data_IF_978109303209
#
_entry.id   IF_978109303209
#
_cell.length_a   1.000
_cell.length_b   1.000
_cell.length_c   1.000
_cell.angle_alpha   90.00
_cell.angle_beta   90.00
_cell.angle_gamma   90.00
#
_symmetry.space_group_name_H-M   'P 1'
#
loop_
_entity.id
_entity.type
_entity.pdbx_description
1 polymer ?
#
# COMPACT_ATOMS: atom_id res chain seq x y z
N UNK A 1 -14.66 -12.28 26.40
CA UNK A 1 -14.82 -13.06 25.39
C UNK A 1 -15.35 -11.76 24.48
N UNK A 2 -14.65 -11.46 23.94
CA UNK A 2 -14.81 -10.58 22.22
C UNK A 2 -14.91 -11.32 21.51
N UNK A 3 -15.89 -11.34 20.67
CA UNK A 3 -16.65 -11.72 19.40
C UNK A 3 -15.40 -11.51 18.53
N UNK A 4 -14.95 -12.52 17.46
CA UNK A 4 -14.33 -12.06 16.33
C UNK A 4 -15.18 -11.58 15.65
N UNK A 5 -14.47 -9.84 15.20
CA UNK A 5 -15.19 -9.07 14.53
C UNK A 5 -15.20 -9.78 12.98
N UNK A 6 -16.25 -9.48 12.09
CA UNK A 6 -16.42 -9.67 10.70
C UNK A 6 -15.60 -9.17 10.13
N UNK A 7 -14.80 -9.52 9.56
CA UNK A 7 -13.73 -9.07 8.16
C UNK A 7 -14.78 -7.80 7.63
N UNK A 8 -13.99 -6.50 7.93
CA UNK A 8 -14.30 -5.41 6.96
C UNK A 8 -14.04 -5.86 5.47
N UNK A 9 -15.06 -6.09 4.70
CA UNK A 9 -15.33 -6.00 3.18
C UNK A 9 -13.65 -5.66 2.39
N UNK A 10 -13.06 -6.53 2.24
CA UNK A 10 -11.65 -6.79 1.90
C UNK A 10 -12.28 -7.15 0.00
N UNK A 11 -11.51 -5.80 -0.57
CA UNK A 11 -11.80 -6.25 -2.28
C UNK A 11 -10.82 -7.66 -2.91
N UNK A 12 -11.96 -8.73 -2.54
CA UNK A 12 -10.95 -9.99 -2.71
C UNK A 12 -11.02 -10.08 -4.41
N UNK A 13 -11.23 -9.22 -5.42
CA UNK A 13 -10.64 -9.46 -6.86
C UNK A 13 -10.30 -7.94 -7.11
N UNK A 14 -9.34 -7.25 -6.97
CA UNK A 14 -9.03 -6.19 -8.09
C UNK A 14 -9.51 -5.83 -9.22
N UNK A 15 -10.26 -4.79 -9.76
CA UNK A 15 -10.44 -5.02 -11.07
C UNK A 15 -9.60 -3.80 -12.03
N UNK A 16 -9.04 -2.79 -10.90
CA UNK A 16 -7.96 -1.87 -11.55
C UNK A 16 -6.37 -2.22 -10.57
N UNK A 17 -5.27 -2.96 -11.04
CA UNK A 17 -4.12 -2.88 -10.19
C UNK A 17 -3.24 -1.73 -10.54
N UNK A 18 -2.80 -0.42 -9.65
CA UNK A 18 -1.88 -0.02 -9.79
C UNK A 18 -0.35 -0.25 -9.43
N UNK A 19 0.40 -0.41 -10.23
CA UNK A 19 2.23 -0.80 -9.44
C UNK A 19 2.90 0.87 -9.26
N UNK A 20 3.77 0.87 -8.19
CA UNK A 20 3.79 2.51 -7.82
C UNK A 20 5.59 2.77 -7.86
N UNK A 21 5.68 3.41 -8.28
CA UNK A 21 7.32 3.10 -7.77
C UNK A 21 7.83 5.07 -7.81
N UNK A 22 8.32 5.19 -6.37
CA UNK A 22 8.81 6.97 -6.64
C UNK A 22 10.25 6.96 -6.47
N UNK A 23 10.88 7.50 -7.41
CA UNK A 23 12.31 7.69 -6.88
C UNK A 23 12.74 9.06 -5.85
N UNK A 24 13.51 8.95 -5.44
CA UNK A 24 13.76 9.63 -3.64
C UNK A 24 14.89 10.49 -4.31
N UNK A 25 14.62 11.64 -4.59
CA UNK A 25 15.34 12.71 -5.11
C UNK A 25 15.19 14.37 -4.18
N UNK A 26 15.76 14.89 -3.75
CA UNK A 26 16.14 15.36 -3.14
C UNK A 26 15.58 16.86 -3.81
N UNK A 27 14.98 17.87 -3.30
CA UNK A 27 14.25 19.24 -3.45
C UNK A 27 14.95 19.74 -4.78
N UNK A 28 16.72 19.57 -4.91
CA UNK A 28 17.47 20.52 -5.65
C UNK A 28 18.31 19.95 -7.15
N UNK A 29 17.38 18.60 -7.25
CA UNK A 29 17.72 17.97 -8.32
C UNK A 29 17.33 17.44 -9.39
N UNK A 30 15.82 18.74 -9.75
CA UNK A 30 14.70 17.99 -10.10
C UNK A 30 14.63 18.24 -11.99
N UNK A 31 15.83 18.38 -12.76
CA UNK A 31 15.82 19.06 -14.16
C UNK A 31 16.54 18.00 -15.25
N UNK A 32 17.11 16.90 -14.96
CA UNK A 32 18.25 16.49 -15.89
C UNK A 32 17.73 15.12 -15.44
N UNK A 33 18.11 14.05 -14.04
CA UNK A 33 17.81 12.63 -13.79
C UNK A 33 16.86 12.33 -13.91
N UNK A 34 15.42 13.11 -14.31
CA UNK A 34 13.90 12.45 -13.93
C UNK A 34 14.10 11.15 -15.60
N UNK A 35 14.36 11.56 -16.38
CA UNK A 35 13.95 10.51 -17.53
C UNK A 35 14.47 9.50 -17.29
N UNK A 36 15.83 9.05 -16.89
CA UNK A 36 16.95 8.15 -16.64
C UNK A 36 16.35 7.20 -15.21
N UNK A 37 16.00 7.92 -14.07
CA UNK A 37 15.66 7.53 -13.22
C UNK A 37 13.73 6.53 -13.78
N UNK A 38 12.81 7.42 -14.33
CA UNK A 38 11.73 7.34 -15.32
C UNK A 38 11.46 5.30 -15.71
N UNK A 39 13.04 5.90 -16.54
CA UNK A 39 12.85 4.60 -17.08
C UNK A 39 13.57 3.11 -16.25
N UNK A 40 14.11 3.44 -15.63
CA UNK A 40 14.75 2.47 -14.63
C UNK A 40 13.61 1.96 -13.33
N UNK A 41 12.79 3.21 -12.83
CA UNK A 41 11.89 2.83 -12.20
C UNK A 41 10.24 2.06 -12.72
N UNK A 42 10.84 1.86 -13.90
CA UNK A 42 9.53 1.70 -15.17
C UNK A 42 9.86 0.13 -15.00
N UNK A 43 11.26 -0.34 -15.42
CA UNK A 43 11.76 -2.04 -15.11
C UNK A 43 11.37 -2.14 -14.03
N UNK A 44 11.76 -1.68 -12.83
CA UNK A 44 11.49 -1.98 -11.25
C UNK A 44 10.23 -2.70 -11.78
N UNK A 45 9.37 -1.85 -11.91
CA UNK A 45 7.19 -2.16 -11.67
C UNK A 45 7.39 -3.25 -13.05
N UNK A 46 7.93 -3.43 -13.95
CA UNK A 46 7.53 -4.70 -14.84
C UNK A 46 8.18 -5.83 -13.91
N UNK A 47 9.25 -5.86 -13.39
CA UNK A 47 10.04 -6.83 -12.63
C UNK A 47 8.63 -7.17 -11.26
N UNK A 48 8.65 -6.13 -10.85
CA UNK A 48 7.51 -6.16 -9.61
C UNK A 48 5.98 -6.83 -10.04
N UNK A 49 5.49 -6.62 -11.20
CA UNK A 49 4.61 -6.82 -11.94
C UNK A 49 4.64 -8.26 -12.49
N UNK A 50 5.78 -8.82 -12.72
CA UNK A 50 6.23 -10.28 -13.31
C UNK A 50 5.94 -11.02 -11.84
N UNK A 51 6.82 -10.52 -10.74
CA UNK A 51 6.42 -11.32 -9.23
C UNK A 51 5.26 -11.76 -9.26
N UNK A 52 4.32 -10.56 -9.10
CA UNK A 52 3.05 -10.34 -8.63
C UNK A 52 2.16 -11.59 -9.41
N UNK A 53 2.51 -11.28 -10.84
CA UNK A 53 1.60 -12.43 -11.59
C UNK A 53 1.63 -13.81 -11.48
N UNK A 54 3.35 -14.19 -10.50
CA UNK A 54 3.73 -15.50 -10.32
C UNK A 54 3.32 -15.76 -9.24
N UNK A 55 3.29 -15.06 -8.14
CA UNK A 55 2.58 -15.56 -6.74
C UNK A 55 0.71 -15.45 -6.47
N UNK A 56 0.29 -14.90 -7.53
CA UNK A 56 -1.31 -14.40 -7.17
C UNK A 56 -2.05 -14.86 -9.00
N UNK A 57 -1.24 -15.25 -9.85
CA UNK A 57 -1.80 -15.41 -11.12
C UNK A 57 -1.74 -14.10 -11.81
N UNK A 58 -2.25 -14.18 -13.28
CA UNK A 58 -2.40 -13.01 -14.38
C UNK A 58 -3.25 -11.92 -13.82
N UNK A 59 -3.05 -10.73 -13.72
CA UNK A 59 -4.03 -9.64 -13.88
C UNK A 59 -5.09 -9.61 -14.86
N UNK A 60 -6.15 -9.38 -14.95
CA UNK A 60 -7.31 -9.84 -15.88
C UNK A 60 -8.04 -8.79 -16.11
N UNK A 61 -7.91 -7.68 -14.91
CA UNK A 61 -8.55 -6.05 -15.19
C UNK A 61 -7.22 -5.05 -15.62
N UNK A 62 -7.89 -3.77 -15.56
CA UNK A 62 -7.12 -2.77 -15.39
C UNK A 62 -5.58 -3.31 -15.01
N UNK A 63 -4.60 -2.34 -15.75
CA UNK A 63 -2.70 -2.79 -15.15
C UNK A 63 -2.71 -1.27 -15.50
N UNK A 64 -1.87 -0.39 -14.75
CA UNK A 64 -1.57 0.95 -14.75
C UNK A 64 -0.09 0.62 -14.24
N UNK A 65 0.81 1.39 -14.84
CA UNK A 65 2.14 2.15 -13.95
C UNK A 65 2.29 3.32 -13.81
N UNK A 66 2.56 3.74 -12.40
CA UNK A 66 2.71 5.21 -11.78
C UNK A 66 3.89 5.50 -11.24
N UNK A 67 4.54 6.53 -11.74
CA UNK A 67 5.92 6.77 -11.68
C UNK A 67 6.23 8.07 -11.30
N UNK A 68 6.77 8.65 -10.18
CA UNK A 68 7.49 10.14 -9.72
C UNK A 68 8.41 9.56 -9.12
N UNK A 69 8.70 11.22 -8.88
CA UNK A 69 10.18 11.66 -8.13
C UNK A 69 9.43 12.65 -7.20
N UNK A 70 9.61 12.60 -5.63
CA UNK A 70 9.44 13.27 -4.52
C UNK A 70 9.61 12.74 -3.26
N UNK A 71 10.18 13.35 -2.87
CA UNK A 71 10.74 13.09 -1.43
C UNK A 71 9.41 12.47 -0.28
N UNK A 72 9.65 11.02 -0.01
CA UNK A 72 8.47 10.38 0.77
C UNK A 72 7.99 11.42 1.79
N UNK A 73 8.30 11.65 2.81
CA UNK A 73 7.76 12.29 3.74
C UNK A 73 7.38 13.47 3.04
N UNK A 74 7.98 14.31 2.49
CA UNK A 74 7.17 15.80 2.22
C UNK A 74 5.84 15.87 1.68
N UNK A 75 4.87 16.49 1.80
CA UNK A 75 3.62 16.47 1.42
C UNK A 75 3.41 16.43 -0.21
N UNK A 76 2.96 15.91 -0.87
CA UNK A 76 2.88 15.29 -2.37
C UNK A 76 1.23 17.41 -2.42
N UNK A 77 1.82 18.35 -3.41
CA UNK A 77 1.47 19.08 -3.87
C UNK A 77 -0.67 19.28 -4.13
N UNK A 78 -1.53 19.45 -3.39
CA UNK A 78 -2.86 18.98 -4.06
C UNK A 78 -2.59 19.02 -5.94
N UNK A 79 -2.25 19.98 -6.83
CA UNK A 79 -2.24 20.05 -8.11
C UNK A 79 -0.96 19.03 -8.79
N UNK A 80 -0.29 18.15 -7.77
CA UNK A 80 0.80 17.25 -8.15
C UNK A 80 0.23 16.22 -9.29
N UNK A 81 0.70 15.35 -10.50
CA UNK A 81 0.37 14.83 -11.18
C UNK A 81 -0.35 13.65 -10.41
N UNK A 82 0.60 12.97 -9.46
CA UNK A 82 0.31 12.05 -8.08
C UNK A 82 -1.07 11.92 -8.41
N UNK A 83 -1.14 13.52 -7.23
CA UNK A 83 -3.17 13.19 -6.45
C UNK A 83 -4.17 13.63 -7.86
N UNK A 84 -3.37 14.15 -8.72
CA UNK A 84 -4.66 13.92 -9.60
C UNK A 84 -4.63 12.51 -10.26
N UNK A 85 -3.79 11.93 -10.52
CA UNK A 85 -3.56 10.57 -11.46
C UNK A 85 -4.67 9.61 -10.44
N UNK A 86 -4.23 9.89 -8.83
CA UNK A 86 -4.99 8.43 -8.00
C UNK A 86 -6.52 9.44 -7.74
N UNK A 87 -6.74 10.39 -8.01
CA UNK A 87 -8.36 11.26 -7.70
C UNK A 87 -9.35 10.95 -8.48
N UNK A 88 -8.25 10.22 -9.60
CA UNK A 88 -9.12 10.18 -11.58
C UNK A 88 -9.60 8.55 -10.81
N UNK A 89 -8.79 7.79 -10.92
CA UNK A 89 -9.35 6.52 -10.64
C UNK A 89 -9.93 6.00 -9.16
N UNK A 90 -10.11 6.97 -8.25
CA UNK A 90 -10.65 6.50 -7.22
C UNK A 90 -12.47 7.38 -7.50
N UNK A 91 -12.67 8.66 -8.03
CA UNK A 91 -13.84 8.86 -8.59
C UNK A 91 -14.41 7.72 -9.35
N UNK A 92 -13.53 7.25 -10.15
CA UNK A 92 -13.96 5.90 -10.89
C UNK A 92 -14.02 4.69 -10.62
N UNK A 93 -13.89 4.59 -9.37
CA UNK A 93 -14.39 3.51 -8.45
C UNK A 93 -15.83 3.80 -7.60
N UNK A 94 -16.48 4.36 -7.70
CA UNK A 94 -17.80 4.81 -6.98
C UNK A 94 -18.74 4.56 -8.48
N UNK A 95 -18.31 5.11 -9.16
CA UNK A 95 -19.11 5.19 -10.79
C UNK A 95 -19.67 3.85 -11.06
N UNK A 96 -18.32 2.87 -11.18
CA UNK A 96 -18.44 1.78 -12.27
C UNK A 96 -18.40 0.13 -10.51
N UNK A 97 -18.46 0.83 -9.23
CA UNK A 97 -18.44 0.00 -8.40
C UNK A 97 -17.18 -1.26 -8.51
N UNK A 98 -16.43 -0.97 -8.54
CA UNK A 98 -15.03 -1.80 -8.58
C UNK A 98 -14.26 -1.58 -7.41
N UNK A 99 -13.09 -2.58 -7.18
CA UNK A 99 -12.40 -1.99 -6.16
C UNK A 99 -11.01 -2.33 -6.61
N UNK A 100 -9.91 -1.47 -6.51
CA UNK A 100 -8.77 -0.91 -6.66
C UNK A 100 -7.54 -1.45 -5.81
N UNK A 101 -6.48 -2.27 -6.43
CA UNK A 101 -5.28 -2.50 -5.63
C UNK A 101 -4.36 -1.86 -6.37
N UNK A 102 -3.61 -1.36 -5.06
CA UNK A 102 -1.98 -0.44 -5.64
C UNK A 102 -1.44 -0.87 -4.71
N UNK A 103 0.27 -1.03 -5.54
CA UNK A 103 1.03 -1.90 -5.74
C UNK A 103 2.13 -0.93 -5.60
N UNK A 104 2.74 -1.05 -4.01
CA UNK A 104 3.87 -0.03 -3.74
C UNK A 104 5.24 -1.28 -3.99
N UNK A 105 6.23 -0.22 -4.69
CA UNK A 105 7.54 -0.77 -5.11
C UNK A 105 8.15 -0.42 -3.57
N UNK A 106 8.54 -1.05 -2.52
CA UNK A 106 9.37 -0.51 -1.44
C UNK A 106 8.38 0.14 -0.25
N UNK A 107 8.44 -0.18 0.67
CA UNK A 107 7.74 0.47 1.88
C UNK A 107 7.70 1.98 1.63
N UNK A 108 7.87 2.67 1.49
CA UNK A 108 8.00 4.61 1.23
C UNK A 108 7.62 4.48 -0.90
N UNK A 109 7.17 3.54 -1.13
CA UNK A 109 7.41 3.61 -2.96
C UNK A 109 5.84 4.34 -3.30
N UNK A 110 5.46 5.14 -2.21
CA UNK A 110 4.36 6.46 -2.91
C UNK A 110 4.35 7.88 -1.73
N UNK A 111 4.83 7.35 -0.13
CA UNK A 111 4.62 8.08 0.47
C UNK A 111 4.36 7.70 1.90
N UNK A 112 5.51 8.63 2.90
CA UNK A 112 5.13 7.97 4.13
C UNK A 112 4.85 9.55 4.98
N UNK A 113 3.94 10.62 4.33
CA UNK A 113 3.60 11.66 4.47
C UNK A 113 1.88 11.47 5.38
N UNK A 114 1.26 11.43 6.19
CA UNK A 114 0.24 11.34 6.61
C UNK A 114 -0.59 12.07 6.06
N UNK A 115 -0.68 13.63 5.64
CA UNK A 115 -1.70 14.48 5.12
C UNK A 115 -2.05 13.66 3.62
N UNK A 116 -0.78 13.67 2.59
CA UNK A 116 -0.60 13.30 1.26
C UNK A 116 -1.71 12.02 1.43
N UNK A 117 -1.38 10.93 2.70
CA UNK A 117 -1.70 9.36 2.55
C UNK A 117 -2.99 9.59 2.25
N UNK A 118 -3.70 10.87 3.20
CA UNK A 118 -5.21 11.10 3.42
C UNK A 118 -6.00 11.44 2.62
N UNK A 119 -5.17 12.17 1.60
CA UNK A 119 -5.60 12.79 0.24
C UNK A 119 -5.95 12.07 -0.75
N UNK A 120 -5.07 11.02 -0.59
CA UNK A 120 -4.81 9.54 -1.45
C UNK A 120 -5.88 8.82 -1.53
N UNK A 121 -6.26 8.40 -0.14
CA UNK A 121 -6.83 7.24 0.12
C UNK A 121 -8.53 7.19 0.90
N UNK A 122 -8.32 8.30 1.49
CA UNK A 122 -9.55 7.84 2.59
C UNK A 122 -10.54 8.22 2.43
N UNK A 123 -11.04 8.69 1.62
CA UNK A 123 -12.62 8.18 0.90
C UNK A 123 -13.11 7.17 0.40
N UNK A 124 -12.49 6.42 0.28
CA UNK A 124 -12.84 5.47 -0.56
C UNK A 124 -11.56 3.89 0.13
N UNK A 125 -11.33 4.38 1.35
CA UNK A 125 -10.04 3.22 2.06
C UNK A 125 -10.98 2.27 1.90
N UNK A 126 -12.08 1.46 1.95
CA UNK A 126 -12.24 0.09 2.24
C UNK A 126 -12.84 -0.66 0.89
N UNK A 127 -12.40 0.57 -0.25
CA UNK A 127 -12.27 -0.32 -1.48
C UNK A 127 -10.98 -0.43 -2.32
N UNK A 128 -9.89 0.13 -1.37
CA UNK A 128 -8.72 -0.21 -1.95
C UNK A 128 -7.76 -0.76 -0.69
N UNK A 129 -7.20 -1.76 -1.28
CA UNK A 129 -5.93 -2.76 -1.04
C UNK A 129 -4.18 -2.21 -1.44
N UNK A 130 -3.68 -2.61 -0.34
CA UNK A 130 -2.18 -1.99 -0.48
C UNK A 130 -1.36 -2.89 -0.54
N UNK A 131 -0.80 -3.17 -1.37
CA UNK A 131 0.39 -4.87 -1.51
C UNK A 131 1.32 -4.38 -1.68
N UNK A 132 2.52 -4.09 -0.86
CA UNK A 132 4.24 -3.67 -0.52
C UNK A 132 4.97 -4.90 -0.92
N UNK A 133 5.48 -4.75 -2.32
CA UNK A 133 6.60 -5.51 -2.50
C UNK A 133 7.87 -5.16 -1.60
N UNK A 134 8.66 -5.76 -0.85
CA UNK A 134 9.34 -4.95 0.14
C UNK A 134 10.53 -6.49 1.00
N UNK A 135 11.56 -5.82 1.43
CA UNK A 135 12.30 -6.63 1.85
C UNK A 135 13.72 -7.82 1.34
N UNK A 136 14.28 -8.41 1.92
CA UNK A 136 14.98 -9.71 0.59
C UNK A 136 15.13 -10.87 1.99
N UNK A 137 14.65 -11.70 1.26
CA UNK A 137 13.76 -12.17 -0.06
C UNK A 137 12.77 -11.00 0.06
N UNK A 138 12.37 -10.43 -1.56
CA UNK A 138 11.38 -9.80 -1.57
C UNK A 138 10.13 -10.26 -1.61
N UNK A 139 9.02 -9.65 -0.71
CA UNK A 139 7.77 -10.50 -0.69
C UNK A 139 6.71 -9.39 -0.48
N UNK A 140 5.44 -9.69 -0.90
CA UNK A 140 4.53 -8.93 -0.65
C UNK A 140 3.68 -8.90 0.50
N UNK A 141 3.61 -7.86 0.85
CA UNK A 141 2.65 -7.90 2.37
C UNK A 141 1.58 -6.96 2.24
N UNK A 142 0.20 -7.58 2.37
CA UNK A 142 -0.99 -6.92 2.06
C UNK A 142 -0.99 -5.81 3.37
N UNK A 143 -1.88 -4.73 2.76
CA UNK A 143 -1.79 -3.93 3.68
C UNK A 143 -3.80 -3.24 3.67
N UNK A 144 -4.38 -3.26 4.88
CA UNK A 144 -5.62 -3.06 4.77
C UNK A 144 -6.13 -1.77 5.04
N UNK A 145 -6.04 -0.67 4.14
CA UNK A 145 -5.89 0.77 4.03
C UNK A 145 -7.10 1.38 4.69
N UNK A 146 -8.42 0.69 5.32
CA UNK A 146 -9.22 1.11 6.17
C UNK A 146 -8.76 0.82 7.44
N UNK A 147 -8.29 0.17 8.21
CA UNK A 147 -7.37 -0.48 9.27
C UNK A 147 -5.99 0.61 9.51
N UNK A 148 -5.57 1.27 8.39
CA UNK A 148 -4.70 2.36 8.14
C UNK A 148 -5.29 3.44 9.18
N UNK A 149 -6.26 4.03 8.79
CA UNK A 149 -6.85 4.96 9.00
C UNK A 149 -7.67 4.93 10.41
N UNK A 150 -8.19 3.57 10.86
CA UNK A 150 -8.56 3.39 11.92
C UNK A 150 -7.15 3.35 12.90
N UNK A 151 -6.10 3.18 12.95
CA UNK A 151 -4.92 3.41 13.48
C UNK A 151 -4.68 4.89 13.47
N UNK A 152 -4.76 5.60 12.33
CA UNK A 152 -4.24 7.35 12.38
C UNK A 152 -5.76 7.71 12.89
N UNK A 153 -6.80 7.49 13.32
CA UNK A 153 -7.69 8.36 14.24
C UNK A 153 -7.49 7.94 15.33
N UNK A 154 -6.83 6.47 16.14
CA UNK A 154 -6.76 6.40 17.11
C UNK A 154 -7.63 4.97 17.82
N UNK A 155 -8.26 4.58 17.00
CA UNK A 155 -10.16 3.91 17.14
C UNK A 155 -9.20 2.61 17.69
N UNK A 156 -7.84 2.30 16.79
CA UNK A 156 -7.59 1.02 17.34
C UNK A 156 -5.84 0.68 17.66
N UNK A 157 -5.08 0.24 18.58
CA UNK A 157 -3.66 -0.29 18.57
C UNK A 157 -3.08 -1.21 18.35
N UNK A 158 -2.16 -1.09 17.88
CA UNK A 158 -1.17 -1.90 17.16
C UNK A 158 -0.83 -3.19 18.50
N UNK A 159 -1.26 -4.10 18.69
CA UNK A 159 -0.81 -5.36 19.42
C UNK A 159 0.37 -5.28 19.65
N UNK A 160 1.66 -4.80 20.67
CA UNK A 160 3.41 -4.88 20.60
C UNK A 160 3.55 -6.36 20.71
N UNK A 161 2.39 -7.45 20.67
CA UNK A 161 2.87 -8.88 20.70
C UNK A 161 3.59 -9.06 19.49
N UNK A 162 2.84 -8.94 18.67
CA UNK A 162 3.28 -9.58 17.15
C UNK A 162 4.41 -9.61 16.53
N UNK A 163 5.41 -8.90 17.70
CA UNK A 163 6.56 -9.04 17.18
C UNK A 163 7.01 -10.70 17.10
N UNK A 164 6.84 -11.53 17.81
CA UNK A 164 7.52 -12.66 17.60
C UNK A 164 7.07 -14.17 17.36
N UNK A 165 6.00 -14.12 16.31
CA UNK A 165 5.07 -15.45 16.41
C UNK A 165 5.69 -16.55 15.34
N UNK A 166 6.71 -17.40 15.85
CA UNK A 166 7.60 -18.27 15.36
C UNK A 166 5.86 -19.26 14.34
N UNK A 167 6.01 -19.32 13.23
CA UNK A 167 5.47 -20.15 12.31
C UNK A 167 5.53 -21.67 12.98
N UNK A 168 4.77 -22.33 13.93
CA UNK A 168 4.30 -23.68 13.88
C UNK A 168 3.26 -24.11 14.75
N UNK A 169 2.45 -24.85 12.88
CA UNK A 169 1.79 -25.89 13.18
C UNK A 169 0.43 -25.46 12.84
N UNK A 170 -0.57 -26.67 11.98
CA UNK A 170 -1.63 -26.81 11.69
C UNK A 170 -2.57 -26.92 12.63
N UNK A 171 -3.81 -26.27 11.78
CA UNK A 171 -5.28 -27.31 11.41
C UNK A 171 -5.77 -26.57 10.66
N UNK A 172 -5.96 -27.44 8.92
CA UNK A 172 -6.11 -26.99 7.96
C UNK A 172 -7.27 -25.97 7.21
N UNK A 173 -8.30 -25.39 8.09
CA UNK A 173 -8.59 -23.94 7.07
C UNK A 173 -9.24 -22.60 7.77
N UNK A 174 -9.41 -23.09 9.30
CA UNK A 174 -9.45 -21.90 10.13
C UNK A 174 -8.18 -21.48 10.55
N UNK A 175 -6.95 -22.34 10.57
CA UNK A 175 -5.52 -21.74 11.14
C UNK A 175 -4.95 -21.25 9.85
N UNK A 176 -5.92 -21.50 8.70
CA UNK A 176 -5.36 -20.91 7.26
C UNK A 176 -5.80 -19.54 7.37
N UNK A 177 -6.94 -19.70 7.40
CA UNK A 177 -7.73 -17.65 7.94
C UNK A 177 -7.44 -17.49 9.30
N UNK A 178 -7.03 -17.83 10.07
CA UNK A 178 -6.36 -17.17 11.07
C UNK A 178 -4.54 -16.84 10.87
N UNK A 179 -4.09 -17.39 9.95
CA UNK A 179 -2.51 -17.41 9.91
C UNK A 179 -2.94 -16.32 8.44
N UNK A 180 -3.83 -16.08 7.68
CA UNK A 180 -4.12 -14.72 6.86
C UNK A 180 -4.22 -13.88 7.78
N UNK A 181 -5.13 -13.95 8.36
CA UNK A 181 -5.36 -12.45 9.22
C UNK A 181 -4.38 -12.04 10.45
N UNK A 182 -3.68 -13.35 11.09
CA UNK A 182 -2.06 -12.39 11.61
C UNK A 182 -1.30 -12.05 10.29
N UNK A 183 -1.42 -12.42 9.41
CA UNK A 183 -0.56 -12.25 8.51
C UNK A 183 -0.99 -10.75 8.06
N UNK A 184 -1.79 -10.42 7.86
CA UNK A 184 -2.82 -9.05 7.17
C UNK A 184 -2.53 -8.29 8.61
N UNK A 185 -2.34 -8.33 9.42
CA UNK A 185 -2.63 -7.42 10.97
C UNK A 185 -1.35 -7.21 11.04
N UNK A 186 -0.45 -8.21 10.95
CA UNK A 186 1.37 -8.41 10.75
C UNK A 186 1.86 -7.44 9.63
N UNK A 187 1.39 -7.13 8.59
CA UNK A 187 1.53 -6.32 7.10
C UNK A 187 1.25 -5.22 7.34
N UNK A 188 0.37 -4.64 7.84
CA UNK A 188 -0.67 -3.61 8.06
C UNK A 188 0.16 -2.96 9.40
N UNK A 189 0.22 -3.53 10.54
CA UNK A 189 1.02 -3.31 11.64
C UNK A 189 2.59 -2.74 11.03
N UNK A 190 3.24 -3.72 10.76
CA UNK A 190 4.69 -2.97 9.80
C UNK A 190 4.64 -1.96 8.80
N UNK A 191 3.52 -1.86 8.07
CA UNK A 191 3.53 -0.91 6.83
C UNK A 191 3.15 0.25 7.92
N UNK A 192 2.34 0.56 8.66
CA UNK A 192 1.98 1.94 9.97
C UNK A 192 3.62 2.26 10.53
N UNK A 193 4.16 1.29 10.87
CA UNK A 193 5.70 1.33 11.53
C UNK A 193 6.32 2.32 10.66
N UNK A 194 6.62 1.41 9.51
CA UNK A 194 7.14 2.21 8.47
C UNK A 194 6.80 3.50 8.05
N UNK A 195 5.61 4.07 8.22
CA UNK A 195 4.93 5.36 7.68
C UNK A 195 5.37 6.19 8.65
N UNK A 196 5.19 5.74 9.64
CA UNK A 196 5.66 6.62 11.19
C UNK A 196 7.31 6.99 10.90
N UNK A 197 8.11 5.69 11.28
CA UNK A 197 9.24 5.96 10.91
C UNK A 197 9.90 6.47 10.02
N UNK A 198 9.74 7.06 8.62
CA UNK A 198 9.62 7.42 7.99
C UNK A 198 9.09 8.67 7.35
N UNK A 199 7.84 8.91 8.35
CA UNK A 199 6.96 9.94 8.27
C UNK A 199 7.16 11.19 9.22
N UNK A 200 7.08 12.60 9.25
CA UNK A 200 7.09 13.28 10.30
C UNK A 200 5.69 13.13 10.42
N UNK A 201 5.17 12.32 11.59
CA UNK A 201 3.88 12.19 12.05
C UNK A 201 4.23 12.65 13.68
N UNK A 202 4.05 14.69 13.17
CA UNK A 202 3.67 15.31 14.43
C UNK A 202 2.09 15.21 14.80
N UNK A 203 1.76 13.97 15.53
CA UNK A 203 0.68 14.25 15.83
C UNK A 203 0.07 14.70 16.77
N UNK A 204 -0.84 15.92 16.38
CA UNK A 204 -1.36 17.20 17.62
C UNK A 204 -2.12 16.71 18.74
#
# INVERSE_FOLDING_TARGET
>A
MTTPRPLTNMATNPDHVIFVARSSIDRNQMTSQRRESDADLRISLEYTRACFEQAYGPIRGICEFHTFAWPSYLELPPSSETVRFFARRTAALNIMNRNMMVVLNGWDGLTSCGPTFTTLFREHASRITIRVFADQPRSFYQVNVAQIFELFDGNILINPYLEGMSHDLDDGVLSILANMEAQLEYSTALFYRYFRAFGVLQLN
#
